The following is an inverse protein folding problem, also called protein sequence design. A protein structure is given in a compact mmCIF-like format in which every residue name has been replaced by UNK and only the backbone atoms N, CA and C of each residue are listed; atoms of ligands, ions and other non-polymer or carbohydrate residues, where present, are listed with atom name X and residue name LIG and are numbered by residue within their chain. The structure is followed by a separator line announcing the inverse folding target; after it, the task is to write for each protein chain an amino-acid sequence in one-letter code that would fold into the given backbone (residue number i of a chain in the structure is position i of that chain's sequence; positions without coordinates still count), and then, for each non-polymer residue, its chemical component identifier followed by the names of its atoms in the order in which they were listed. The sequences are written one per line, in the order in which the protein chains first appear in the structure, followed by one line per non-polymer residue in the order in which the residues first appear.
data_IF_604189930156
#
_entry.id   IF_604189930156
#
_cell.length_a   1.000
_cell.length_b   1.000
_cell.length_c   1.000
_cell.angle_alpha   90.00
_cell.angle_beta   90.00
_cell.angle_gamma   90.00
#
_symmetry.space_group_name_H-M   'P 1'
#
loop_
_entity.id
_entity.type
_entity.pdbx_description
1 polymer ?
#
# COMPACT_ATOMS: atom_id res chain seq x y z
N UNK A 1 -80.41 -12.93 29.28
CA UNK A 1 -80.23 -13.07 27.63
C UNK A 1 -78.92 -13.97 27.88
N UNK A 2 -79.12 -15.01 27.56
CA UNK A 2 -78.38 -16.54 26.35
C UNK A 2 -77.36 -16.18 26.03
N UNK A 3 -76.56 -17.35 26.18
CA UNK A 3 -76.60 -18.46 25.20
C UNK A 3 -75.71 -19.51 26.18
N UNK A 4 -76.25 -20.45 25.94
CA UNK A 4 -75.56 -22.08 26.18
C UNK A 4 -74.33 -22.20 25.49
N UNK A 5 -73.80 -23.45 25.89
CA UNK A 5 -72.84 -24.62 24.97
C UNK A 5 -71.65 -24.59 25.49
N UNK A 6 -71.53 -26.17 25.84
CA UNK A 6 -71.77 -27.33 25.94
C UNK A 6 -70.59 -28.28 24.82
N UNK A 7 -69.82 -28.99 25.52
CA UNK A 7 -68.85 -30.25 24.64
C UNK A 7 -67.75 -30.24 25.19
N UNK A 8 -66.16 -30.61 25.53
CA UNK A 8 -66.57 -31.99 25.50
C UNK A 8 -65.50 -32.20 26.84
N UNK A 9 -65.33 -33.62 27.03
CA UNK A 9 -64.36 -35.08 27.63
C UNK A 9 -63.74 -34.93 26.57
N UNK A 10 -62.35 -35.06 27.00
CA UNK A 10 -60.97 -35.64 26.76
C UNK A 10 -60.24 -35.80 27.77
N UNK A 11 -60.34 -37.18 27.93
CA UNK A 11 -58.85 -37.58 28.81
C UNK A 11 -58.15 -38.32 28.11
N UNK A 12 -57.09 -38.19 28.27
CA UNK A 12 -55.33 -38.77 28.04
C UNK A 12 -54.62 -38.62 27.43
N UNK A 13 -53.45 -38.95 27.34
CA UNK A 13 -51.86 -39.34 26.48
C UNK A 13 -50.98 -38.18 26.68
N UNK A 14 -50.35 -38.44 27.83
CA UNK A 14 -49.47 -39.47 28.19
C UNK A 14 -48.27 -37.83 27.89
N UNK A 15 -46.95 -38.21 28.90
CA UNK A 15 -45.76 -37.43 28.42
C UNK A 15 -44.88 -37.85 27.33
N UNK A 16 -44.37 -37.12 26.87
CA UNK A 16 -43.16 -37.14 25.91
C UNK A 16 -42.41 -35.87 26.26
N UNK A 17 -41.49 -36.16 27.39
CA UNK A 17 -40.38 -35.89 27.60
C UNK A 17 -39.41 -34.84 26.09
N UNK A 18 -39.72 -33.32 26.07
CA UNK A 18 -39.18 -32.65 25.00
C UNK A 18 -37.56 -32.26 25.63
N UNK A 19 -36.56 -32.96 25.21
CA UNK A 19 -35.28 -32.61 25.55
C UNK A 19 -35.15 -31.18 25.06
N UNK A 20 -34.23 -29.94 26.44
CA UNK A 20 -34.02 -29.07 25.67
C UNK A 20 -32.67 -29.23 24.40
N UNK A 21 -32.49 -28.40 23.39
CA UNK A 21 -31.94 -28.39 21.86
C UNK A 21 -30.49 -28.09 22.73
N UNK A 22 -29.47 -28.30 22.82
CA UNK A 22 -28.28 -28.13 22.92
C UNK A 22 -27.78 -27.12 22.08
N UNK A 23 -28.19 -25.61 21.85
CA UNK A 23 -27.77 -24.58 20.89
C UNK A 23 -25.91 -24.94 20.95
N UNK A 24 -25.35 -25.25 20.11
CA UNK A 24 -23.87 -25.46 20.04
C UNK A 24 -23.77 -23.85 19.69
N UNK A 25 -22.92 -23.51 20.93
CA UNK A 25 -22.11 -21.78 20.50
C UNK A 25 -20.91 -22.27 19.85
N UNK A 26 -21.21 -22.87 18.20
CA UNK A 26 -19.76 -22.93 17.59
C UNK A 26 -19.29 -22.60 16.09
N UNK A 27 -20.34 -21.58 16.29
CA UNK A 27 -19.89 -20.67 14.75
C UNK A 27 -19.23 -19.77 14.28
N UNK A 28 -19.41 -18.63 14.99
CA UNK A 28 -19.03 -17.22 14.61
C UNK A 28 -17.40 -16.73 15.18
N UNK A 29 -16.75 -17.87 15.72
CA UNK A 29 -15.19 -17.42 15.83
C UNK A 29 -14.61 -17.43 14.38
N UNK A 30 -14.71 -18.12 13.71
CA UNK A 30 -14.20 -18.20 12.27
C UNK A 30 -14.30 -17.13 11.14
N UNK A 31 -15.51 -16.21 10.97
CA UNK A 31 -15.35 -15.01 10.35
C UNK A 31 -15.05 -13.90 10.77
N UNK A 32 -14.93 -14.41 12.23
CA UNK A 32 -14.29 -13.02 13.04
C UNK A 32 -12.44 -13.33 12.90
N UNK A 33 -12.01 -14.21 12.79
CA UNK A 33 -10.56 -14.49 12.35
C UNK A 33 -10.35 -13.85 11.12
N UNK A 34 -10.78 -14.05 9.95
CA UNK A 34 -11.03 -13.31 9.02
C UNK A 34 -10.63 -12.60 8.24
N UNK A 35 -11.74 -11.70 9.42
CA UNK A 35 -11.86 -9.77 9.44
C UNK A 35 -10.62 -9.57 9.73
N UNK A 36 -10.04 -9.92 10.79
CA UNK A 36 -8.72 -9.22 11.61
C UNK A 36 -8.00 -9.90 10.56
N UNK A 37 -8.11 -11.20 10.00
CA UNK A 37 -6.39 -11.32 9.32
C UNK A 37 -6.62 -10.68 8.21
N UNK A 38 -7.34 -10.37 7.50
CA UNK A 38 -7.74 -9.68 6.25
C UNK A 38 -7.04 -7.91 6.59
N UNK A 39 -7.59 -7.36 7.33
CA UNK A 39 -7.42 -5.99 8.18
C UNK A 39 -5.73 -6.16 8.68
N UNK A 40 -5.40 -7.11 8.78
CA UNK A 40 -3.92 -7.38 9.17
C UNK A 40 -2.42 -7.27 8.04
N UNK A 41 -3.34 -7.97 6.75
CA UNK A 41 -3.07 -8.20 5.87
C UNK A 41 -2.90 -6.54 4.93
N UNK A 42 -3.77 -5.99 4.82
CA UNK A 42 -4.22 -4.27 4.24
C UNK A 42 -3.01 -3.69 4.89
N UNK A 43 -2.72 -3.76 6.23
CA UNK A 43 -1.60 -2.67 6.84
C UNK A 43 -0.09 -2.96 6.19
N UNK A 44 0.04 -4.24 5.61
CA UNK A 44 1.26 -4.39 4.94
C UNK A 44 1.55 -4.13 3.14
N UNK A 45 0.41 -3.62 2.94
CA UNK A 45 0.38 -3.05 1.70
C UNK A 45 1.18 -2.03 1.21
N UNK A 46 2.14 -2.11 0.58
CA UNK A 46 3.43 -1.54 -0.12
C UNK A 46 2.71 -0.33 -0.96
N UNK A 47 2.32 0.68 -0.40
CA UNK A 47 1.67 1.85 -1.45
C UNK A 47 0.50 2.29 -0.80
N UNK A 48 -0.17 2.52 0.14
CA UNK A 48 -1.16 3.61 0.79
C UNK A 48 -0.72 4.72 1.09
N UNK A 49 0.72 4.95 1.05
CA UNK A 49 1.09 6.42 1.58
C UNK A 49 2.23 7.24 0.56
N UNK A 50 1.84 6.67 -0.68
CA UNK A 50 2.56 7.38 -1.76
C UNK A 50 1.56 8.45 -2.50
N UNK A 51 1.96 9.25 -3.16
CA UNK A 51 1.16 10.09 -4.65
C UNK A 51 0.59 8.74 -5.47
N UNK A 52 -0.41 8.85 -5.89
CA UNK A 52 -1.15 8.49 -7.10
C UNK A 52 -0.06 7.99 -8.19
N UNK A 53 -0.17 6.42 -7.89
CA UNK A 53 0.82 5.98 -8.84
C UNK A 53 0.61 6.14 -10.69
N UNK A 54 1.17 6.41 -11.55
CA UNK A 54 1.46 6.92 -12.99
C UNK A 54 0.94 6.07 -13.29
N UNK A 55 0.19 6.49 -14.52
CA UNK A 55 -0.77 4.81 -15.24
C UNK A 55 -0.21 4.60 -16.54
N UNK A 56 1.01 5.43 -16.46
CA UNK A 56 1.97 5.30 -17.83
C UNK A 56 2.61 4.58 -17.29
N UNK A 57 3.18 3.21 -18.05
CA UNK A 57 3.88 2.75 -17.78
C UNK A 57 5.86 2.99 -18.21
N UNK A 58 6.09 4.41 -18.97
CA UNK A 58 7.16 4.77 -19.10
C UNK A 58 7.33 5.78 -17.65
N UNK A 59 6.12 6.52 -17.38
CA UNK A 59 6.38 7.33 -16.37
C UNK A 59 6.76 6.30 -15.06
N UNK A 60 5.84 5.40 -15.15
CA UNK A 60 6.23 4.34 -13.76
C UNK A 60 7.63 3.97 -13.46
N UNK A 61 8.17 3.59 -14.42
CA UNK A 61 9.27 2.77 -14.97
C UNK A 61 10.59 4.21 -13.94
N UNK A 62 10.13 5.09 -14.46
CA UNK A 62 11.32 6.61 -14.58
C UNK A 62 11.18 6.82 -13.01
N UNK A 63 9.84 7.08 -12.40
CA UNK A 63 9.27 6.99 -11.07
C UNK A 63 10.18 5.90 -10.08
N UNK A 64 10.52 4.75 -10.71
CA UNK A 64 10.95 3.65 -10.24
C UNK A 64 12.48 4.01 -9.90
N UNK A 65 13.15 4.21 -11.08
CA UNK A 65 14.57 4.57 -11.38
C UNK A 65 14.93 5.67 -10.71
N UNK A 66 14.04 7.11 -10.48
CA UNK A 66 14.56 7.91 -9.58
C UNK A 66 14.42 7.58 -7.93
N UNK A 67 13.45 6.30 -7.72
CA UNK A 67 13.65 6.11 -6.56
C UNK A 67 15.00 5.58 -5.82
N UNK A 68 15.35 4.55 -6.81
CA UNK A 68 16.91 4.00 -6.98
C UNK A 68 17.55 4.85 -6.78
N UNK A 69 17.79 6.26 -7.51
CA UNK A 69 19.03 6.91 -7.78
C UNK A 69 18.49 7.43 -5.72
N UNK A 70 17.49 8.06 -5.48
CA UNK A 70 17.66 8.54 -4.33
C UNK A 70 18.13 7.05 -3.32
N UNK A 71 18.00 6.03 -2.90
CA UNK A 71 18.17 4.97 -2.10
C UNK A 71 19.91 5.34 -2.27
N UNK A 72 20.37 5.10 -3.62
CA UNK A 72 21.27 4.69 -3.63
C UNK A 72 22.76 6.46 -3.27
N UNK A 73 22.16 7.17 -3.39
CA UNK A 73 22.68 8.40 -2.79
C UNK A 73 22.65 8.65 -1.64
N UNK A 74 21.83 7.87 -0.78
CA UNK A 74 21.07 8.00 1.16
C UNK A 74 22.29 6.80 1.25
N UNK A 75 22.12 5.31 0.48
CA UNK A 75 23.30 4.44 1.13
C UNK A 75 24.76 4.91 0.87
N UNK A 76 24.77 5.84 -0.30
CA UNK A 76 26.63 6.59 -0.30
C UNK A 76 27.02 7.64 0.71
N UNK A 77 25.98 8.32 1.42
CA UNK A 77 25.88 8.79 2.53
C UNK A 77 26.43 8.34 3.69
N UNK A 78 25.79 7.28 4.07
CA UNK A 78 25.41 6.25 4.90
C UNK A 78 26.97 5.33 5.15
N UNK A 79 27.27 5.32 3.91
CA UNK A 79 28.86 4.55 3.80
C UNK A 79 29.67 5.73 3.71
N UNK A 80 29.87 6.70 3.18
CA UNK A 80 31.18 7.81 3.21
C UNK A 80 31.03 8.97 4.14
N UNK A 81 29.73 9.35 4.63
CA UNK A 81 29.75 10.21 5.49
C UNK A 81 28.92 11.64 4.12
N UNK A 82 29.25 12.00 2.98
CA UNK A 82 29.06 12.54 2.19
C UNK A 82 27.97 12.35 0.94
N UNK A 83 27.43 13.49 0.62
CA UNK A 83 26.78 12.26 -0.80
C UNK A 83 27.89 12.65 -1.62
N UNK A 84 27.92 11.81 -2.71
CA UNK A 84 28.75 11.22 -4.08
C UNK A 84 28.16 10.66 -5.02
N UNK A 85 28.12 11.42 -5.90
CA UNK A 85 27.84 10.94 -7.78
C UNK A 85 28.35 9.45 -7.94
N UNK A 86 29.50 9.12 -6.89
CA UNK A 86 30.04 7.21 -7.34
C UNK A 86 29.19 6.31 -6.94
N UNK A 87 28.43 7.00 -5.83
CA UNK A 87 27.32 5.74 -5.33
C UNK A 87 26.09 5.87 -6.57
N UNK A 88 26.28 6.32 -8.00
CA UNK A 88 25.30 6.33 -8.96
C UNK A 88 25.82 5.41 -10.54
N UNK A 89 27.08 4.93 -10.25
CA UNK A 89 28.33 4.46 -11.55
C UNK A 89 27.18 2.88 -11.95
N UNK A 90 26.50 2.76 -10.87
CA UNK A 90 26.01 1.30 -11.87
C UNK A 90 25.04 1.37 -11.78
N UNK A 91 24.11 2.33 -11.62
CA UNK A 91 22.86 2.71 -12.28
C UNK A 91 22.64 2.03 -13.07
N UNK A 92 21.58 1.26 -13.47
CA UNK A 92 21.11 1.30 -14.85
C UNK A 92 19.72 2.00 -15.30
N UNK A 93 19.87 3.18 -16.09
CA UNK A 93 19.11 3.86 -16.59
C UNK A 93 18.24 3.12 -17.55
N UNK A 94 16.58 3.54 -18.13
CA UNK A 94 15.93 3.19 -18.65
C UNK A 94 16.18 3.61 -19.96
N UNK A 95 15.80 3.65 -21.17
CA UNK A 95 16.60 3.96 -22.61
C UNK A 95 15.55 5.47 -22.73
N UNK A 96 16.62 5.51 -23.35
CA UNK A 96 16.33 7.43 -23.54
C UNK A 96 16.15 7.98 -22.29
N UNK A 97 16.49 7.25 -20.58
CA UNK A 97 16.38 8.13 -19.81
C UNK A 97 18.01 8.83 -19.45
N UNK A 98 17.98 10.22 -18.76
CA UNK A 98 19.31 10.30 -18.39
C UNK A 98 18.66 11.48 -17.11
N UNK A 99 19.83 10.96 -16.47
CA UNK A 99 20.43 11.90 -14.91
C UNK A 99 21.26 12.86 -15.28
N UNK A 100 20.97 14.11 -14.65
CA UNK A 100 21.84 15.19 -14.58
C UNK A 100 22.21 16.19 -13.47
N UNK A 101 23.61 15.93 -12.62
CA UNK A 101 23.38 16.73 -11.46
C UNK A 101 23.31 18.03 -11.57
N UNK A 102 22.40 19.34 -11.10
CA UNK A 102 22.26 20.03 -11.35
C UNK A 102 22.76 21.25 -10.07
N UNK A 103 22.53 20.38 -8.92
CA UNK A 103 23.20 21.34 -7.64
C UNK A 103 23.73 20.60 -6.83
N UNK A 104 24.77 20.76 -6.51
CA UNK A 104 25.75 19.98 -5.37
C UNK A 104 26.35 20.96 -4.69
N UNK A 105 26.08 20.87 -3.03
CA UNK A 105 26.84 21.40 -2.22
C UNK A 105 28.47 21.17 -1.76
N UNK A 106 29.47 21.68 -1.94
CA UNK A 106 30.51 21.69 -1.63
C UNK A 106 30.97 21.12 -0.52
N UNK A 107 30.22 21.01 0.56
CA UNK A 107 30.58 20.66 1.81
C UNK A 107 29.92 18.87 1.55
N UNK A 108 29.39 18.84 1.16
CA UNK A 108 28.42 17.36 0.23
C UNK A 108 27.26 17.25 1.51
N UNK A 109 26.76 17.84 1.81
CA UNK A 109 25.57 17.82 2.54
C UNK A 109 24.40 18.01 1.67
N UNK A 110 24.23 18.19 0.33
CA UNK A 110 23.15 18.49 -0.73
C UNK A 110 23.45 18.47 -2.40
N UNK A 111 21.84 17.57 -2.82
CA UNK A 111 22.17 17.69 -4.07
C UNK A 111 20.76 17.57 -4.92
N UNK A 112 20.99 18.47 -6.12
CA UNK A 112 19.73 18.26 -7.12
C UNK A 112 19.89 17.42 -8.32
N UNK A 113 19.23 15.97 -8.65
CA UNK A 113 19.34 15.82 -9.53
C UNK A 113 18.20 15.87 -10.59
N UNK A 114 18.40 15.55 -11.52
CA UNK A 114 17.18 15.68 -12.43
C UNK A 114 16.77 14.59 -13.17
N UNK A 115 16.30 13.72 -13.01
CA UNK A 115 16.15 13.06 -14.52
C UNK A 115 15.06 13.13 -15.17
N UNK A 116 15.26 13.00 -16.62
CA UNK A 116 14.47 13.39 -17.84
C UNK A 116 14.46 11.95 -18.91
N UNK A 117 13.30 12.12 -19.54
CA UNK A 117 13.24 10.84 -20.64
C UNK A 117 12.98 11.45 -21.71
N UNK A 118 13.83 11.32 -23.31
CA UNK A 118 13.68 11.38 -24.47
C UNK A 118 11.64 10.81 -24.88
N UNK A 119 11.14 9.76 -24.26
CA UNK A 119 10.07 9.00 -24.37
C UNK A 119 9.25 9.56 -23.84
N UNK A 120 9.27 10.61 -22.73
CA UNK A 120 8.39 11.30 -21.93
C UNK A 120 9.18 13.16 -21.78
N UNK A 121 8.73 13.64 -23.01
CA UNK A 121 9.57 15.29 -22.62
C UNK A 121 8.64 16.03 -21.34
N UNK A 122 7.30 15.78 -21.35
CA UNK A 122 6.58 16.74 -20.82
C UNK A 122 6.67 16.39 -18.85
N UNK A 123 7.77 15.12 -18.88
CA UNK A 123 7.61 15.49 -16.81
C UNK A 123 9.25 14.83 -16.88
N UNK A 124 9.49 15.45 -15.72
CA UNK A 124 10.90 15.22 -15.48
C UNK A 124 10.70 14.94 -13.45
N UNK A 125 11.95 14.00 -12.98
CA UNK A 125 11.85 13.80 -11.81
C UNK A 125 12.95 14.66 -11.04
N UNK A 126 12.85 15.41 -10.10
CA UNK A 126 13.97 15.62 -9.01
C UNK A 126 13.96 14.93 -8.04
N UNK A 127 15.56 14.98 -7.99
CA UNK A 127 15.99 13.72 -6.81
C UNK A 127 16.76 14.37 -5.67
N UNK A 128 16.73 14.33 -4.60
CA UNK A 128 17.32 15.35 -3.02
C UNK A 128 17.34 14.94 -2.38
N UNK A 129 17.89 15.27 -0.80
CA UNK A 129 17.90 14.36 0.26
C UNK A 129 16.45 14.95 0.58
N UNK A 130 15.59 15.80 0.24
CA UNK A 130 13.91 15.95 0.76
C UNK A 130 12.71 14.56 -0.50
N UNK A 131 13.67 13.65 -0.90
CA UNK A 131 13.25 12.62 -1.39
C UNK A 131 12.73 12.63 -3.39
N UNK A 132 11.88 12.44 -3.73
CA UNK A 132 11.57 12.23 -5.12
C UNK A 132 10.68 13.37 -5.23
N UNK A 133 10.66 14.17 -6.61
CA UNK A 133 9.41 14.84 -6.59
C UNK A 133 9.24 14.99 -8.54
N UNK A 134 8.37 14.56 -8.85
CA UNK A 134 7.51 14.89 -10.16
C UNK A 134 7.09 16.73 -10.48
N UNK A 135 7.66 16.60 -11.74
CA UNK A 135 7.28 18.20 -12.20
C UNK A 135 7.58 18.20 -13.61
N UNK A 136 7.19 19.19 -14.43
CA UNK A 136 6.76 19.43 -15.67
C UNK A 136 8.19 20.24 -15.98
N UNK A 137 9.10 20.09 -17.29
CA UNK A 137 10.39 20.76 -17.37
C UNK A 137 10.58 22.05 -18.23
N UNK A 138 8.86 22.30 -18.92
CA UNK A 138 8.43 23.64 -19.69
C UNK A 138 8.67 23.03 -21.14
#
# INVERSE_FOLDING_TARGET
MTSVASGARGLGEAARRARPARMGTGGWARPLLFLTLVALLGACAPGAFGPAASTDPVATELERTAQVLYHRMELGLLETGVYTTNALIDVKLPEGARWTLQEFATDGSSYLLVLRSSRLASTAWRVSPRGVSRFNPG
#
